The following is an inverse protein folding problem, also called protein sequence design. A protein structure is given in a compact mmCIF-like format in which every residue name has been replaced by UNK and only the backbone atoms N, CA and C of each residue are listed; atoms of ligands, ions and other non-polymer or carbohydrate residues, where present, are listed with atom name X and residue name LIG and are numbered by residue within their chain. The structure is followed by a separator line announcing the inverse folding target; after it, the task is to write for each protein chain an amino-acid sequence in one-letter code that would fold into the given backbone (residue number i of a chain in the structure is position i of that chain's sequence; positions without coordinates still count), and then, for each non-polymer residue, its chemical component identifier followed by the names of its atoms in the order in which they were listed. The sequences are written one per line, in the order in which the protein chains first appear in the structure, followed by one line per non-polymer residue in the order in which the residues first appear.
data_IF_921017493904
#
_entry.id   IF_921017493904
#
_cell.length_a   1.000
_cell.length_b   1.000
_cell.length_c   1.000
_cell.angle_alpha   90.00
_cell.angle_beta   90.00
_cell.angle_gamma   90.00
#
_symmetry.space_group_name_H-M   'P 1'
#
loop_
_entity.id
_entity.type
_entity.pdbx_description
1 polymer ?
#
# COMPACT_ATOMS: atom_id res chain seq x y z
N UNK A 1 -9.85 -1.75 11.00
CA UNK A 1 -9.49 -1.05 9.83
C UNK A 1 -8.09 -0.63 10.36
N UNK A 2 -7.17 -0.18 9.65
CA UNK A 2 -5.65 -0.19 10.18
C UNK A 2 -5.43 1.58 9.87
N UNK A 3 -6.82 2.51 9.19
CA UNK A 3 -6.88 4.15 9.56
C UNK A 3 -6.96 4.29 11.11
N UNK A 4 -7.85 3.25 11.88
CA UNK A 4 -7.89 3.89 13.47
C UNK A 4 -6.30 3.83 14.11
N UNK A 5 -5.57 2.59 13.53
CA UNK A 5 -4.61 2.69 14.36
C UNK A 5 -3.46 3.51 14.12
N UNK A 6 -3.58 4.01 12.97
CA UNK A 6 -2.12 5.25 11.82
C UNK A 6 -3.14 6.52 12.71
N UNK A 7 -4.13 6.79 13.26
CA UNK A 7 -4.70 7.79 13.35
C UNK A 7 -4.47 7.79 15.13
N UNK A 8 -4.57 6.75 15.68
CA UNK A 8 -4.14 6.44 17.58
C UNK A 8 -2.69 6.99 17.60
N UNK A 9 -1.56 6.74 16.56
CA UNK A 9 -0.09 6.36 16.84
C UNK A 9 0.20 8.11 16.05
N UNK A 10 -0.31 8.52 15.49
CA UNK A 10 -0.39 10.03 14.92
C UNK A 10 -0.53 11.06 16.09
N UNK A 11 -2.07 10.83 16.72
CA UNK A 11 -2.43 11.82 17.73
C UNK A 11 -1.57 10.84 18.85
N UNK A 12 -1.05 10.04 19.02
CA UNK A 12 -0.29 9.81 20.17
C UNK A 12 1.39 10.52 20.08
N UNK A 13 1.85 10.47 19.04
CA UNK A 13 3.64 11.31 18.63
C UNK A 13 3.16 12.73 18.67
N UNK A 14 1.74 13.40 18.22
CA UNK A 14 1.74 14.51 18.68
C UNK A 14 1.21 15.25 19.79
N UNK A 15 0.85 14.50 20.20
CA UNK A 15 0.38 14.78 22.09
C UNK A 15 1.81 14.69 22.62
N UNK A 16 2.57 14.01 22.10
CA UNK A 16 4.11 13.48 23.04
C UNK A 16 4.99 14.57 22.77
N UNK A 17 4.92 15.33 21.61
CA UNK A 17 5.52 16.70 20.79
C UNK A 17 5.11 17.63 21.56
N UNK A 18 3.86 17.98 21.12
CA UNK A 18 3.06 18.69 22.65
C UNK A 18 3.39 19.05 24.11
N UNK A 19 3.32 17.78 24.76
CA UNK A 19 3.55 17.33 25.65
C UNK A 19 5.12 18.08 26.11
N UNK A 20 5.75 17.48 25.62
CA UNK A 20 7.26 17.80 25.79
C UNK A 20 7.69 19.33 24.99
N UNK A 21 6.89 20.11 24.52
CA UNK A 21 7.21 21.48 24.01
C UNK A 21 6.50 22.28 25.26
N UNK A 22 5.14 22.33 25.65
CA UNK A 22 4.53 22.69 26.93
C UNK A 22 5.42 22.55 28.28
N UNK A 23 6.33 21.44 28.57
CA UNK A 23 6.90 21.46 29.25
C UNK A 23 8.09 22.14 29.46
N UNK A 24 9.43 21.56 28.08
CA UNK A 24 10.68 22.24 28.07
C UNK A 24 10.60 23.76 27.96
N UNK A 25 9.56 24.00 27.40
CA UNK A 25 9.48 25.34 26.95
C UNK A 25 10.02 26.87 27.80
N UNK A 26 9.20 26.67 29.11
CA UNK A 26 9.61 27.80 30.11
C UNK A 26 11.65 27.72 30.27
N UNK A 27 12.31 26.45 30.15
CA UNK A 27 13.38 26.16 30.77
C UNK A 27 14.10 26.55 29.23
N UNK A 28 13.71 26.13 28.27
CA UNK A 28 15.00 25.92 26.80
C UNK A 28 14.10 26.10 25.51
N UNK A 29 13.66 27.35 24.94
CA UNK A 29 13.25 26.70 23.77
C UNK A 29 13.93 26.01 22.87
N UNK A 30 15.37 26.15 22.90
CA UNK A 30 16.01 25.51 21.83
C UNK A 30 15.90 23.79 22.25
N UNK A 31 16.18 23.15 23.36
CA UNK A 31 16.31 21.99 23.80
C UNK A 31 14.53 21.67 23.63
N UNK A 32 13.66 22.25 24.29
CA UNK A 32 12.06 22.17 23.56
C UNK A 32 11.38 21.65 21.67
N UNK A 33 12.66 22.58 21.17
CA UNK A 33 12.26 22.40 19.61
C UNK A 33 13.41 21.26 19.45
N UNK A 34 14.52 21.15 19.61
CA UNK A 34 15.56 20.25 19.42
C UNK A 34 14.72 18.50 19.80
N UNK A 35 13.86 18.67 21.26
CA UNK A 35 13.38 17.46 21.03
C UNK A 35 11.69 16.67 21.19
N UNK A 36 11.43 17.93 20.64
CA UNK A 36 10.10 18.08 19.35
C UNK A 36 10.40 17.61 18.36
N UNK A 37 11.38 17.66 17.35
CA UNK A 37 11.85 16.55 16.03
C UNK A 37 12.50 15.49 16.58
N UNK A 38 12.59 14.70 17.17
CA UNK A 38 13.02 13.62 17.35
C UNK A 38 12.05 12.76 16.52
N UNK A 39 10.84 12.46 16.46
CA UNK A 39 10.07 11.75 15.90
C UNK A 39 10.49 11.75 14.13
N UNK A 40 10.44 12.98 13.85
CA UNK A 40 11.00 13.00 12.82
C UNK A 40 12.46 12.88 12.44
N UNK A 41 13.09 13.09 13.01
CA UNK A 41 15.05 12.59 12.72
C UNK A 41 14.74 11.21 13.24
N UNK A 42 14.23 10.20 13.85
CA UNK A 42 13.83 8.87 14.18
C UNK A 42 13.66 8.08 12.82
N UNK A 43 12.20 8.66 12.37
CA UNK A 43 11.22 8.33 11.05
C UNK A 43 12.85 8.34 9.74
N UNK A 44 13.12 9.83 9.57
CA UNK A 44 14.27 10.21 8.48
C UNK A 44 15.66 9.37 8.68
N UNK A 45 15.47 8.51 9.78
CA UNK A 45 17.01 7.79 9.94
C UNK A 45 16.56 6.46 9.79
N UNK A 46 15.58 6.34 10.30
CA UNK A 46 15.01 4.89 9.60
C UNK A 46 14.84 4.50 8.20
N UNK A 47 13.89 5.53 7.48
CA UNK A 47 13.80 5.60 5.85
C UNK A 47 15.77 5.62 5.12
N UNK A 48 16.26 6.24 5.65
CA UNK A 48 17.52 6.15 5.35
C UNK A 48 18.48 5.01 5.72
N UNK A 49 18.19 4.15 6.64
CA UNK A 49 18.53 2.79 6.96
C UNK A 49 17.91 2.02 6.18
N UNK A 50 16.65 2.27 5.46
CA UNK A 50 16.01 1.06 4.66
C UNK A 50 16.30 1.30 3.21
N UNK A 51 17.03 2.72 2.79
CA UNK A 51 17.85 3.10 1.50
C UNK A 51 18.97 2.29 1.31
N UNK A 52 19.91 2.26 2.38
CA UNK A 52 21.13 1.88 2.70
C UNK A 52 20.78 0.48 2.29
N UNK A 53 20.24 -0.30 3.42
CA UNK A 53 19.86 -1.63 3.35
C UNK A 53 19.49 -2.10 1.74
N UNK A 54 18.58 -1.52 1.21
CA UNK A 54 17.73 -1.70 -0.03
C UNK A 54 19.28 -1.55 -1.12
N UNK A 55 20.03 -0.76 -1.16
CA UNK A 55 21.27 -0.31 -2.22
C UNK A 55 22.27 -1.40 -1.90
N UNK A 56 22.43 -2.29 -0.74
CA UNK A 56 23.36 -2.98 -0.37
C UNK A 56 22.89 -4.47 -1.15
N UNK A 57 21.57 -4.63 -0.54
CA UNK A 57 20.68 -6.01 -0.83
C UNK A 57 21.04 -6.25 -2.18
N UNK A 58 20.47 -4.86 -2.58
CA UNK A 58 19.79 -5.25 -3.98
C UNK A 58 21.25 -5.26 -5.52
N UNK A 59 22.45 -5.45 -4.81
CA UNK A 59 23.15 -5.26 -5.84
C UNK A 59 23.48 -6.35 -6.91
N UNK A 60 22.59 -7.47 -6.25
CA UNK A 60 22.86 -8.39 -7.21
C UNK A 60 21.46 -8.51 -8.05
N UNK A 61 20.59 -8.42 -7.86
CA UNK A 61 19.89 -7.74 -9.13
C UNK A 61 20.11 -7.68 -10.39
N UNK A 62 19.47 -8.51 -11.25
CA UNK A 62 19.78 -7.69 -12.84
C UNK A 62 19.64 -6.57 -13.20
N UNK A 63 18.80 -6.24 -12.16
CA UNK A 63 18.31 -4.36 -12.74
C UNK A 63 19.97 -3.34 -12.48
N UNK A 64 19.90 -2.46 -13.27
CA UNK A 64 21.48 -1.60 -13.02
C UNK A 64 21.19 -0.91 -11.72
N UNK A 65 22.49 -0.67 -11.51
CA UNK A 65 22.47 -0.32 -10.04
C UNK A 65 22.15 1.00 -9.98
N UNK A 66 21.65 1.27 -9.07
CA UNK A 66 21.19 3.15 -8.77
C UNK A 66 22.71 3.80 -8.82
N UNK A 67 23.00 5.17 -9.14
CA UNK A 67 24.42 5.59 -8.44
C UNK A 67 23.68 6.44 -7.19
N UNK A 68 24.85 6.50 -6.19
CA UNK A 68 24.40 7.36 -4.96
C UNK A 68 23.58 8.13 -4.55
N UNK A 69 23.98 9.48 -5.64
CA UNK A 69 23.01 10.54 -6.00
C UNK A 69 21.25 9.87 -6.19
N UNK A 70 21.33 9.34 -7.03
CA UNK A 70 20.03 8.49 -7.00
C UNK A 70 19.31 8.20 -6.35
N UNK A 71 20.10 7.18 -5.07
CA UNK A 71 19.69 6.64 -3.78
C UNK A 71 19.23 7.86 -3.39
N UNK A 72 20.07 8.74 -3.31
CA UNK A 72 19.36 10.01 -2.23
C UNK A 72 17.92 10.77 -2.76
N UNK A 73 17.99 10.76 -4.06
CA UNK A 73 16.75 11.42 -4.68
C UNK A 73 15.79 10.80 -4.02
N UNK A 74 15.60 9.11 -4.36
CA UNK A 74 15.03 8.40 -4.23
C UNK A 74 14.38 8.83 -2.58
N UNK A 75 15.34 8.87 -1.99
CA UNK A 75 15.09 8.70 -0.51
C UNK A 75 14.15 9.84 -0.14
N UNK A 76 14.48 10.86 -0.88
CA UNK A 76 14.30 12.09 -0.13
C UNK A 76 12.58 12.39 -1.01
N UNK A 77 12.20 11.99 -2.08
CA UNK A 77 11.19 11.70 -2.56
C UNK A 77 10.23 10.70 -1.80
N UNK A 78 10.67 9.60 -1.52
CA UNK A 78 10.17 8.25 -0.62
C UNK A 78 9.78 9.30 0.54
N UNK A 79 10.56 9.88 1.12
CA UNK A 79 10.21 10.58 2.95
C UNK A 79 8.67 11.26 2.37
N UNK A 80 8.48 12.33 1.37
CA UNK A 80 7.56 12.82 1.30
C UNK A 80 6.13 12.09 0.84
N UNK A 81 6.57 11.23 0.04
CA UNK A 81 5.25 10.21 -0.31
C UNK A 81 4.71 9.62 1.05
N UNK A 82 5.77 8.81 1.24
CA UNK A 82 5.40 8.13 2.96
C UNK A 82 4.44 9.33 3.76
N UNK A 83 5.21 10.20 4.15
CA UNK A 83 4.35 11.13 5.15
C UNK A 83 2.92 11.43 4.03
N UNK A 84 2.79 11.78 3.52
CA UNK A 84 2.14 12.06 2.45
C UNK A 84 0.73 10.93 2.58
N UNK A 85 0.98 9.96 2.19
CA UNK A 85 -0.11 8.16 2.42
C UNK A 85 0.02 7.84 3.67
N UNK A 86 0.98 7.76 4.45
CA UNK A 86 0.63 7.39 6.00
C UNK A 86 0.05 8.37 7.20
N UNK A 87 1.14 9.64 6.96
CA UNK A 87 0.32 10.71 7.94
C UNK A 87 -0.60 11.53 7.33
N UNK A 88 -1.45 10.91 6.40
CA UNK A 88 -2.48 11.95 5.70
C UNK A 88 -3.39 11.18 5.07
N UNK A 89 -3.13 10.61 3.72
CA UNK A 89 -3.71 10.02 3.11
C UNK A 89 -4.89 8.32 3.28
N UNK A 90 -3.89 7.71 3.75
CA UNK A 90 -4.45 6.48 4.80
C UNK A 90 -5.16 7.01 6.12
N UNK A 91 -4.99 7.58 7.14
CA UNK A 91 -5.67 8.11 8.25
C UNK A 91 -6.59 8.99 8.16
N UNK A 92 -7.06 9.84 6.80
CA UNK A 92 -7.49 10.80 6.85
C UNK A 92 -8.71 10.65 5.76
N UNK A 93 -7.89 10.52 4.60
CA UNK A 93 -9.16 10.51 3.38
C UNK A 93 -9.09 9.38 3.03
N UNK A 94 -8.89 8.09 3.05
CA UNK A 94 -9.30 6.69 2.22
C UNK A 94 -10.73 6.21 2.01
N UNK A 95 -11.58 6.73 2.85
CA UNK A 95 -12.95 7.28 2.09
C UNK A 95 -13.51 8.80 1.47
N UNK A 96 -12.32 9.00 0.80
CA UNK A 96 -12.77 10.39 0.48
C UNK A 96 -13.45 10.52 -0.62
N UNK A 97 -12.91 9.71 -1.33
CA UNK A 97 -13.73 8.91 -2.81
C UNK A 97 -13.64 7.51 -2.61
N UNK A 98 -15.41 7.60 -3.28
CA UNK A 98 -15.65 6.01 -3.43
C UNK A 98 -15.32 5.61 -4.76
N UNK A 99 -15.21 4.43 -4.75
CA UNK A 99 -15.22 3.65 -5.91
C UNK A 99 -15.47 3.55 -7.58
N UNK A 100 -15.51 3.70 -8.38
CA UNK A 100 -16.41 4.14 -9.62
C UNK A 100 -16.32 2.77 -10.79
N UNK A 101 -17.78 2.60 -10.46
CA UNK A 101 -18.62 1.65 -11.53
C UNK A 101 -19.30 2.23 -12.62
N UNK A 102 -19.18 2.41 -13.81
CA UNK A 102 -20.04 3.41 -14.69
C UNK A 102 -21.35 2.44 -14.57
N UNK A 103 -22.67 2.74 -15.21
CA UNK A 103 -24.04 2.70 -15.03
C UNK A 103 -23.87 1.89 -16.51
N UNK A 104 -23.41 2.32 -17.20
CA UNK A 104 -23.45 1.68 -18.58
C UNK A 104 -21.69 1.07 -18.88
N UNK A 105 -21.51 0.20 -19.30
CA UNK A 105 -19.93 -0.45 -19.81
C UNK A 105 -19.51 0.28 -20.96
N UNK A 106 -18.11 1.09 -20.24
CA UNK A 106 -17.42 1.92 -20.89
C UNK A 106 -16.40 1.77 -22.27
N UNK A 107 -16.78 0.15 -22.56
CA UNK A 107 -16.06 -0.54 -23.63
C UNK A 107 -14.75 -0.66 -22.94
N UNK A 108 -14.29 -0.21 -22.01
CA UNK A 108 -12.64 -0.47 -20.98
C UNK A 108 -12.71 -1.57 -19.97
N UNK A 109 -11.96 -2.39 -20.22
CA UNK A 109 -11.56 -2.99 -18.88
C UNK A 109 -11.43 -2.35 -17.52
N UNK A 110 -11.81 -2.86 -16.83
CA UNK A 110 -11.25 -2.13 -15.18
C UNK A 110 -10.57 -2.63 -14.31
N UNK A 111 -10.32 -2.28 -13.32
CA UNK A 111 -9.21 -2.28 -12.36
C UNK A 111 -9.55 -2.76 -11.30
N UNK A 112 -8.88 -3.62 -10.70
CA UNK A 112 -8.86 -4.05 -9.01
C UNK A 112 -7.61 -3.64 -8.49
N UNK A 113 -7.46 -2.58 -7.73
CA UNK A 113 -6.39 -1.75 -6.91
C UNK A 113 -6.17 -2.52 -5.47
N UNK A 114 -5.31 -3.43 -5.15
CA UNK A 114 -4.95 -4.73 -4.00
C UNK A 114 -3.66 -3.75 -3.31
N UNK A 115 -4.12 -2.98 -1.90
CA UNK A 115 -2.53 -2.67 -1.85
C UNK A 115 -1.62 -3.62 -0.56
N UNK A 116 -0.55 -3.36 -0.11
CA UNK A 116 0.37 -3.75 0.70
C UNK A 116 -0.38 -4.06 2.48
N UNK A 117 0.92 -4.71 2.66
CA UNK A 117 0.64 -4.61 4.06
C UNK A 117 0.75 -3.02 4.55
N UNK A 118 -0.24 -3.33 5.85
CA UNK A 118 -0.44 -1.90 6.92
C UNK A 118 -0.78 -0.74 5.97
N UNK A 119 -1.40 -1.48 4.84
CA UNK A 119 -2.16 -0.29 4.14
C UNK A 119 -3.74 -0.28 4.03
N UNK A 120 -4.55 0.91 3.41
CA UNK A 120 -5.64 0.66 2.98
C UNK A 120 -5.88 1.31 1.49
N UNK A 121 -7.36 1.43 1.04
CA UNK A 121 -7.40 1.64 -0.10
C UNK A 121 -6.90 3.90 -0.26
N UNK A 122 -6.81 4.20 0.48
CA UNK A 122 -5.98 5.45 0.45
C UNK A 122 -4.48 5.90 -0.08
N UNK A 123 -3.66 4.83 -0.43
CA UNK A 123 -2.81 4.54 -1.27
C UNK A 123 -3.04 4.84 -2.71
N UNK A 124 -3.88 4.16 -3.34
CA UNK A 124 -4.87 4.42 -4.58
C UNK A 124 -5.12 5.74 -4.43
N UNK A 125 -5.63 6.76 -3.78
CA UNK A 125 -6.22 7.75 -4.66
C UNK A 125 -6.06 8.89 -5.51
N UNK A 126 -4.78 8.95 -5.77
CA UNK A 126 -4.40 9.19 -7.32
C UNK A 126 -4.21 8.72 -8.15
N UNK A 127 -4.76 7.49 -8.29
CA UNK A 127 -5.22 6.97 -9.42
C UNK A 127 -6.63 7.05 -9.77
N UNK A 128 -7.48 7.18 -8.51
CA UNK A 128 -9.06 7.12 -9.38
C UNK A 128 -9.06 8.17 -10.03
N UNK A 129 -8.99 9.55 -10.19
CA UNK A 129 -9.06 10.34 -11.24
C UNK A 129 -8.80 10.21 -12.94
N UNK A 130 -7.78 9.35 -12.56
CA UNK A 130 -6.92 9.07 -14.14
C UNK A 130 -7.49 8.07 -14.45
N UNK A 131 -8.03 7.23 -13.65
CA UNK A 131 -8.59 5.60 -13.86
C UNK A 131 -9.79 6.05 -14.84
N UNK A 132 -10.72 6.63 -14.05
CA UNK A 132 -12.25 7.47 -14.27
C UNK A 132 -11.87 8.21 -15.57
N UNK A 133 -10.89 9.27 -15.72
CA UNK A 133 -10.48 10.15 -16.66
C UNK A 133 -11.15 8.75 -18.27
N UNK A 134 -10.36 7.90 -18.17
CA UNK A 134 -9.92 7.07 -19.02
C UNK A 134 -10.63 6.08 -19.04
N UNK A 135 -12.07 6.00 -18.32
CA UNK A 135 -13.09 5.42 -18.72
C UNK A 135 -12.94 3.66 -18.04
N UNK A 136 -12.09 3.66 -17.15
CA UNK A 136 -11.15 2.42 -16.25
C UNK A 136 -12.28 2.22 -15.17
N UNK A 137 -13.48 1.36 -15.01
CA UNK A 137 -14.10 1.33 -13.83
C UNK A 137 -13.27 0.80 -12.92
N UNK A 138 -12.81 1.12 -11.41
CA UNK A 138 -12.26 0.41 -10.54
C UNK A 138 -13.11 0.18 -9.46
N UNK A 139 -12.23 -0.73 -8.51
CA UNK A 139 -12.79 -0.72 -6.99
C UNK A 139 -11.28 -1.03 -6.23
N UNK A 140 -10.96 -0.49 -4.70
CA UNK A 140 -9.96 -0.51 -4.36
C UNK A 140 -10.60 -0.94 -3.02
N UNK A 141 -10.16 -1.99 -2.74
CA UNK A 141 -9.87 -3.00 -1.88
C UNK A 141 -9.12 -2.60 -0.84
N UNK A 142 -9.64 -2.67 0.54
CA UNK A 142 -8.94 -2.71 1.91
C UNK A 142 -9.11 -4.30 2.34
N UNK A 143 -7.93 -4.43 2.62
CA UNK A 143 -7.63 -6.09 3.54
C UNK A 143 -7.60 -5.96 4.76
N UNK A 144 -8.40 -6.94 5.71
CA UNK A 144 -9.05 -6.87 6.65
C UNK A 144 -8.90 -8.94 7.10
N UNK A 145 -8.39 -9.12 7.64
CA UNK A 145 -7.41 -8.45 9.10
C UNK A 145 -6.37 -8.20 9.11
N UNK A 146 -5.89 -6.73 9.45
CA UNK A 146 -4.65 -5.69 8.94
C UNK A 146 -3.50 -6.86 9.29
N UNK A 147 -3.39 -7.92 10.30
CA UNK A 147 -2.13 -8.90 10.91
C UNK A 147 -2.58 -10.49 10.62
N UNK A 148 -3.93 -10.44 9.52
CA UNK A 148 -4.55 -11.76 9.62
C UNK A 148 -3.47 -12.93 8.00
N UNK A 149 -3.63 -13.75 7.56
CA UNK A 149 -3.34 -14.47 7.01
C UNK A 149 -3.90 -13.93 5.47
N UNK A 150 -3.02 -14.22 5.01
CA UNK A 150 -2.98 -13.48 3.34
C UNK A 150 -4.67 -14.27 2.44
N UNK A 151 -4.54 -15.51 3.15
CA UNK A 151 -5.48 -16.36 2.51
C UNK A 151 -7.31 -16.02 3.31
N UNK A 152 -7.32 -15.04 3.98
CA UNK A 152 -8.59 -14.14 4.34
C UNK A 152 -8.41 -13.33 3.61
N UNK A 153 -8.21 -12.91 2.26
CA UNK A 153 -8.27 -11.75 1.76
C UNK A 153 -8.86 -12.54 0.44
N UNK A 154 -8.95 -13.58 0.44
CA UNK A 154 -9.77 -14.27 -0.81
C UNK A 154 -11.02 -13.84 -1.28
N UNK A 155 -11.95 -13.85 -0.22
CA UNK A 155 -13.41 -13.51 -0.79
C UNK A 155 -13.57 -12.01 -0.70
N UNK A 156 -12.79 -11.02 -0.27
CA UNK A 156 -12.47 -9.37 -0.76
C UNK A 156 -12.28 -9.41 -1.90
N UNK A 157 -11.26 -10.10 -2.55
CA UNK A 157 -10.72 -9.68 -4.17
C UNK A 157 -11.63 -10.50 -4.91
N UNK A 158 -12.61 -11.59 -4.52
CA UNK A 158 -13.39 -11.73 -4.98
C UNK A 158 -14.88 -11.31 -5.76
N UNK A 159 -15.21 -10.54 -4.50
CA UNK A 159 -16.33 -9.46 -4.60
C UNK A 159 -15.61 -8.97 -5.40
N UNK A 160 -14.49 -7.80 -4.68
CA UNK A 160 -14.10 -7.08 -5.84
C UNK A 160 -14.13 -7.04 -7.29
N UNK A 161 -13.35 -8.50 -7.82
CA UNK A 161 -13.30 -8.90 -9.08
C UNK A 161 -14.78 -8.89 -9.94
N UNK A 162 -15.44 -9.57 -8.79
CA UNK A 162 -17.11 -10.03 -8.85
C UNK A 162 -17.72 -8.44 -9.60
N UNK A 163 -17.78 -7.65 -8.95
CA UNK A 163 -18.31 -6.57 -8.92
C UNK A 163 -17.48 -5.01 -10.17
N UNK A 164 -16.57 -5.51 -10.47
CA UNK A 164 -15.49 -5.01 -11.34
C UNK A 164 -16.45 -5.91 -13.15
N UNK A 165 -16.42 -6.74 -12.79
CA UNK A 165 -16.67 -7.63 -13.76
C UNK A 165 -18.28 -7.54 -14.63
N UNK A 166 -18.83 -7.70 -13.87
CA UNK A 166 -20.47 -7.21 -13.43
C UNK A 166 -20.45 -5.23 -14.35
N UNK A 167 -20.09 -4.61 -13.90
CA UNK A 167 -20.13 -2.99 -14.98
C UNK A 167 -19.11 -2.98 -15.79
N UNK A 168 -18.90 -3.74 -16.12
CA UNK A 168 -17.76 -3.68 -17.46
C UNK A 168 -17.76 -4.92 -18.36
N UNK A 169 -18.55 -6.15 -18.20
CA UNK A 169 -18.71 -7.13 -19.00
C UNK A 169 -17.60 -7.91 -19.24
N UNK A 170 -16.31 -6.91 -18.77
CA UNK A 170 -14.71 -7.76 -18.68
C UNK A 170 -13.90 -8.07 -17.71
N UNK A 171 -13.37 -9.02 -18.10
CA UNK A 171 -12.37 -9.56 -16.87
C UNK A 171 -11.55 -8.54 -16.25
N UNK A 172 -10.92 -8.21 -15.30
CA UNK A 172 -10.42 -6.83 -14.34
C UNK A 172 -9.08 -7.42 -14.65
N UNK A 173 -8.34 -5.74 -14.75
CA UNK A 173 -6.53 -6.04 -14.42
C UNK A 173 -6.44 -5.99 -13.01
N UNK A 174 -5.64 -6.87 -12.42
CA UNK A 174 -5.47 -6.69 -10.77
C UNK A 174 -4.16 -5.60 -10.77
N UNK A 175 -4.00 -4.55 -9.85
CA UNK A 175 -3.01 -4.17 -10.08
C UNK A 175 -2.55 -4.10 -8.17
N UNK A 176 -1.42 -5.03 -7.81
CA UNK A 176 -1.45 -5.20 -6.39
C UNK A 176 -0.05 -4.80 -6.19
N UNK A 177 -0.11 -3.92 -5.21
CA UNK A 177 1.37 -3.29 -4.39
C UNK A 177 2.21 -4.43 -3.24
N UNK A 178 3.22 -4.48 -2.93
CA UNK A 178 3.48 -5.07 -2.34
C UNK A 178 3.17 -6.56 -2.08
N UNK A 179 2.75 -6.71 -0.60
CA UNK A 179 2.10 -7.76 -0.39
C UNK A 179 0.74 -8.12 -1.05
N UNK A 180 0.34 -7.12 -1.79
CA UNK A 180 -0.92 -7.54 -2.29
C UNK A 180 -0.97 -8.20 -3.95
N UNK A 181 -0.18 -8.55 -3.96
CA UNK A 181 0.44 -9.45 -5.50
C UNK A 181 0.05 -10.93 -4.69
N UNK A 182 0.85 -11.23 -3.47
CA UNK A 182 0.56 -12.26 -2.78
C UNK A 182 -1.04 -12.93 -2.59
N UNK A 183 -1.42 -11.96 -2.15
CA UNK A 183 -2.98 -11.65 -1.74
C UNK A 183 -3.67 -12.07 -3.14
N UNK A 184 -3.71 -11.51 -4.45
CA UNK A 184 -3.62 -12.10 -5.73
C UNK A 184 -3.28 -13.67 -5.95
N UNK A 185 -2.32 -13.92 -5.54
CA UNK A 185 -1.66 -15.47 -5.97
C UNK A 185 -2.45 -16.59 -5.08
N UNK A 186 -2.69 -16.17 -3.80
CA UNK A 186 -3.63 -16.23 -2.80
C UNK A 186 -4.95 -16.70 -3.56
N UNK A 187 -5.90 -15.68 -3.57
CA UNK A 187 -7.25 -15.55 -4.19
C UNK A 187 -6.91 -16.31 -5.99
N UNK A 188 -6.33 -16.53 -6.35
CA UNK A 188 -6.10 -17.05 -8.05
C UNK A 188 -6.12 -19.13 -7.59
N UNK A 189 -4.85 -19.16 -6.50
CA UNK A 189 -5.32 -20.67 -6.12
C UNK A 189 -6.69 -21.20 -5.07
N UNK A 190 -7.42 -19.97 -4.40
CA UNK A 190 -8.40 -20.58 -3.97
C UNK A 190 -9.15 -21.00 -4.14
N UNK A 191 -9.90 -22.38 -4.19
CA UNK A 191 -10.74 -22.81 -5.31
C UNK A 191 -10.18 -23.84 -6.29
N UNK A 192 -8.77 -24.16 -6.24
CA UNK A 192 -7.87 -25.06 -6.93
C UNK A 192 -8.04 -26.29 -6.90
N UNK A 193 -9.30 -27.01 -6.02
CA UNK A 193 -9.45 -27.91 -5.13
C UNK A 193 -8.70 -29.33 -6.37
N UNK A 194 -9.59 -29.25 -7.46
CA UNK A 194 -9.20 -30.19 -8.62
C UNK A 194 -8.61 -29.43 -9.50
N UNK A 195 -7.60 -30.08 -10.78
CA UNK A 195 -6.82 -29.66 -12.01
C UNK A 195 -8.00 -28.47 -12.69
N UNK A 196 -9.23 -29.16 -13.02
CA UNK A 196 -10.38 -28.42 -13.80
C UNK A 196 -10.52 -27.07 -13.04
N UNK A 197 -11.10 -27.07 -11.77
CA UNK A 197 -11.10 -26.02 -10.99
C UNK A 197 -9.83 -24.96 -10.97
N UNK A 198 -8.80 -25.82 -11.44
CA UNK A 198 -7.29 -24.79 -10.93
C UNK A 198 -7.35 -23.63 -12.35
N UNK A 199 -8.18 -23.99 -13.42
CA UNK A 199 -8.10 -22.17 -14.43
C UNK A 199 -9.89 -22.02 -14.37
N UNK A 200 -10.67 -21.64 -13.59
CA UNK A 200 -11.56 -21.29 -13.76
C UNK A 200 -11.38 -19.90 -12.96
N UNK A 201 -10.43 -19.45 -11.83
CA UNK A 201 -10.02 -18.33 -11.67
C UNK A 201 -9.26 -17.17 -12.25
N UNK A 202 -8.54 -17.92 -13.11
CA UNK A 202 -7.64 -17.48 -14.04
C UNK A 202 -8.13 -17.07 -15.38
N UNK A 203 -9.55 -17.26 -15.75
CA UNK A 203 -10.84 -16.80 -16.60
C UNK A 203 -11.22 -15.91 -15.84
N UNK A 204 -11.46 -15.22 -14.75
CA UNK A 204 -11.99 -14.34 -14.36
C UNK A 204 -10.94 -13.36 -13.76
N UNK A 205 -9.76 -13.19 -14.68
CA UNK A 205 -8.75 -12.21 -14.64
C UNK A 205 -8.11 -11.68 -15.78
N UNK A 206 -7.89 -10.63 -16.30
CA UNK A 206 -7.31 -10.46 -17.94
C UNK A 206 -5.61 -10.30 -17.44
N UNK A 207 -5.33 -9.86 -16.41
CA UNK A 207 -3.53 -9.64 -16.00
C UNK A 207 -3.59 -9.29 -14.56
N UNK A 208 -2.52 -9.82 -14.12
CA UNK A 208 -2.10 -9.44 -12.61
C UNK A 208 -0.96 -8.74 -12.96
N UNK A 209 -0.97 -7.31 -12.32
CA UNK A 209 0.26 -6.63 -12.37
C UNK A 209 0.88 -6.39 -11.02
N UNK A 210 1.86 -6.61 -10.56
CA UNK A 210 2.60 -6.71 -9.44
C UNK A 210 3.58 -5.50 -9.18
N UNK A 211 3.56 -4.65 -8.42
CA UNK A 211 4.44 -3.29 -8.03
C UNK A 211 5.52 -3.95 -6.56
N UNK A 212 6.78 -4.10 -6.75
CA UNK A 212 7.56 -4.79 -5.68
C UNK A 212 7.01 -5.56 -4.61
N UNK A 213 5.88 -6.63 -5.41
CA UNK A 213 5.17 -7.94 -4.88
C UNK A 213 6.55 -8.94 -4.33
N UNK A 214 6.99 -9.23 -3.07
CA UNK A 214 8.27 -9.81 -2.77
C UNK A 214 7.61 -11.48 -2.72
N UNK A 215 7.69 -12.04 -3.96
CA UNK A 215 7.70 -13.39 -4.28
C UNK A 215 8.16 -14.38 -3.42
N UNK A 216 9.26 -14.19 -3.26
CA UNK A 216 10.39 -15.24 -2.39
C UNK A 216 10.23 -14.24 -1.20
N UNK A 217 9.42 -13.94 -0.31
CA UNK A 217 9.47 -13.19 0.85
C UNK A 217 10.02 -11.75 0.75
N UNK A 218 10.67 -11.42 1.88
CA UNK A 218 11.34 -10.39 1.89
C UNK A 218 12.71 -10.75 3.43
N UNK A 219 13.97 -9.91 2.99
CA UNK A 219 14.88 -10.27 4.13
C UNK A 219 14.58 -9.99 5.44
N UNK A 220 13.45 -9.05 5.44
CA UNK A 220 13.05 -8.59 7.46
C UNK A 220 12.13 -10.49 7.28
N UNK A 221 11.24 -10.85 6.61
CA UNK A 221 10.25 -11.86 7.07
C UNK A 221 11.23 -13.03 7.29
N UNK A 222 12.31 -13.18 6.85
CA UNK A 222 13.14 -14.38 7.70
C UNK A 222 13.15 -14.38 9.15
N UNK A 223 12.99 -13.68 9.92
CA UNK A 223 13.11 -12.79 11.37
C UNK A 223 11.39 -13.29 12.05
N UNK A 224 10.67 -12.64 11.04
CA UNK A 224 9.00 -13.56 11.44
C UNK A 224 8.89 -15.09 12.03
N UNK A 225 8.42 -15.36 12.75
CA UNK A 225 7.81 -16.83 13.00
C UNK A 225 5.89 -17.12 12.72
#
# INVERSE_FOLDING_TARGET
MIARWQRAFLLFILTAMAAWLAWQWPRSPGLALLGALIPLAVYLLVMAIEFVLMHVTNRTDAAPRARLFQVFVAWWAEVWVALAVFGWRQPFRHQSLPDWLPAEPTGRRGVVLIHGFMCNRGLWLPWFAPLRERGHAFVAVNLEPVMGSIDEYVDTIDEAVARVTAATGQAPVLVCHSMGGLAARAWLRAGAATAAADHQKERRVHRVLTLGTPHGGTWLGRFSR
#
